data_IF_564934640814
#
_entry.id   IF_564934640814
#
_cell.length_a   1.000
_cell.length_b   1.000
_cell.length_c   1.000
_cell.angle_alpha   90.00
_cell.angle_beta   90.00
_cell.angle_gamma   90.00
#
_symmetry.space_group_name_H-M   'P 1'
#
loop_
_entity.id
_entity.type
_entity.pdbx_description
1 polymer ?
#
# COMPACT_ATOMS: atom_id res chain seq x y z
N UNK A 1 -59.44 -43.49 -43.69
CA UNK A 1 -58.85 -42.53 -44.32
C UNK A 1 -59.38 -40.74 -44.07
N UNK A 2 -60.45 -40.24 -43.76
CA UNK A 2 -60.78 -39.75 -43.42
C UNK A 2 -60.36 -38.94 -42.05
N UNK A 3 -59.99 -39.42 -41.42
CA UNK A 3 -59.86 -39.38 -39.49
C UNK A 3 -58.47 -39.13 -39.78
N UNK A 4 -57.61 -39.75 -40.36
CA UNK A 4 -56.42 -39.35 -40.75
C UNK A 4 -55.71 -38.34 -41.51
N UNK A 5 -56.46 -37.91 -42.52
CA UNK A 5 -56.68 -36.40 -42.96
C UNK A 5 -56.93 -35.16 -42.03
N UNK A 6 -58.06 -35.35 -41.33
CA UNK A 6 -58.17 -34.43 -39.89
C UNK A 6 -56.93 -34.36 -38.76
N UNK A 7 -56.60 -35.48 -38.35
CA UNK A 7 -54.96 -35.12 -37.77
C UNK A 7 -54.32 -34.23 -37.87
N UNK A 8 -54.12 -34.47 -39.72
CA UNK A 8 -52.83 -33.84 -40.12
C UNK A 8 -53.20 -32.89 -39.83
N UNK A 9 -54.06 -31.76 -40.45
CA UNK A 9 -54.75 -30.54 -40.63
C UNK A 9 -54.56 -29.78 -39.04
N UNK A 10 -54.33 -30.88 -37.94
CA UNK A 10 -54.48 -29.96 -36.41
C UNK A 10 -52.72 -30.19 -35.57
N UNK A 11 -51.92 -30.61 -36.63
CA UNK A 11 -50.40 -30.96 -36.43
C UNK A 11 -49.91 -29.10 -37.47
N UNK A 12 -50.21 -28.45 -38.09
CA UNK A 12 -49.48 -27.64 -38.37
C UNK A 12 -50.07 -25.96 -38.15
N UNK A 13 -50.34 -25.71 -36.59
CA UNK A 13 -50.26 -24.40 -35.93
C UNK A 13 -49.04 -24.44 -35.77
N UNK A 14 -48.01 -24.00 -36.17
CA UNK A 14 -46.95 -23.38 -35.45
C UNK A 14 -47.46 -21.86 -35.01
N UNK A 15 -47.44 -21.95 -33.82
CA UNK A 15 -47.53 -20.21 -33.27
C UNK A 15 -46.25 -19.40 -33.66
N UNK A 16 -46.82 -18.97 -35.33
CA UNK A 16 -45.77 -18.26 -35.76
C UNK A 16 -46.03 -16.72 -34.88
N UNK A 17 -44.66 -16.81 -33.93
CA UNK A 17 -44.77 -15.66 -33.34
C UNK A 17 -43.74 -14.26 -33.78
N UNK A 18 -44.65 -13.43 -34.89
CA UNK A 18 -44.33 -12.47 -35.44
C UNK A 18 -44.33 -11.58 -34.32
N UNK A 19 -43.20 -10.79 -33.60
CA UNK A 19 -42.94 -9.92 -32.73
C UNK A 19 -42.75 -8.76 -34.36
N UNK A 20 -43.88 -8.01 -33.75
CA UNK A 20 -43.56 -6.80 -34.38
C UNK A 20 -42.48 -6.01 -34.61
N UNK A 21 -41.63 -5.42 -35.65
CA UNK A 21 -39.84 -5.19 -35.69
C UNK A 21 -40.22 -3.63 -34.84
N UNK A 22 -40.83 -3.05 -34.53
CA UNK A 22 -41.16 -1.93 -33.73
C UNK A 22 -40.46 -2.52 -31.86
N UNK A 23 -41.39 -3.89 -31.95
CA UNK A 23 -41.06 -4.47 -30.28
C UNK A 23 -39.73 -5.01 -29.83
N UNK A 24 -39.06 -5.25 -31.18
CA UNK A 24 -37.62 -5.99 -31.60
C UNK A 24 -36.72 -4.68 -30.73
N UNK A 25 -37.17 -3.39 -31.62
CA UNK A 25 -35.92 -2.29 -31.60
C UNK A 25 -36.62 -1.73 -29.79
N UNK A 26 -37.67 -1.95 -29.15
CA UNK A 26 -37.99 -1.38 -27.85
C UNK A 26 -36.85 -2.22 -26.88
N UNK A 27 -37.31 -3.29 -27.12
CA UNK A 27 -36.46 -4.46 -26.45
C UNK A 27 -34.92 -4.45 -26.77
N UNK A 28 -34.09 -4.29 -27.55
CA UNK A 28 -32.93 -4.31 -27.79
C UNK A 28 -32.77 -2.34 -27.20
N UNK A 29 -33.57 -1.24 -26.86
CA UNK A 29 -33.18 -0.02 -26.70
C UNK A 29 -33.15 -0.26 -25.17
N UNK A 30 -33.82 -1.17 -24.45
CA UNK A 30 -34.43 -1.29 -23.02
C UNK A 30 -32.52 -2.13 -22.76
N UNK A 31 -32.77 -3.51 -23.29
CA UNK A 31 -31.91 -4.45 -22.92
C UNK A 31 -29.95 -3.63 -23.16
N UNK A 32 -30.19 -2.25 -23.97
CA UNK A 32 -28.77 -1.83 -24.00
C UNK A 32 -28.82 -0.71 -23.12
N UNK A 33 -29.80 0.29 -22.47
CA UNK A 33 -29.89 0.86 -21.24
C UNK A 33 -29.53 0.23 -19.91
N UNK A 34 -30.37 -1.22 -20.00
CA UNK A 34 -29.88 -1.81 -18.93
C UNK A 34 -28.47 -2.23 -18.42
N UNK A 35 -27.89 -2.68 -19.48
CA UNK A 35 -26.48 -2.91 -19.88
C UNK A 35 -25.79 -1.65 -18.82
N UNK A 36 -25.90 -0.45 -19.56
CA UNK A 36 -25.44 0.82 -19.20
C UNK A 36 -25.63 1.37 -17.94
N UNK A 37 -26.29 1.26 -17.68
CA UNK A 37 -26.58 1.39 -15.84
C UNK A 37 -26.22 0.38 -15.46
N UNK A 38 -25.80 -1.08 -15.38
CA UNK A 38 -25.45 -2.10 -14.90
C UNK A 38 -23.67 -1.90 -14.89
N UNK A 39 -23.44 -0.84 -15.83
CA UNK A 39 -21.69 -0.63 -15.63
C UNK A 39 -21.69 0.78 -14.96
N UNK A 40 -22.64 1.27 -15.06
CA UNK A 40 -22.46 2.53 -14.28
C UNK A 40 -22.35 2.61 -13.16
N UNK A 41 -23.01 1.57 -12.03
CA UNK A 41 -23.01 1.67 -10.98
C UNK A 41 -21.96 1.15 -10.40
N UNK A 42 -20.79 1.38 -9.79
CA UNK A 42 -19.70 1.55 -9.16
C UNK A 42 -19.56 1.51 -7.75
N UNK A 43 -19.60 0.40 -6.58
CA UNK A 43 -19.78 0.68 -4.92
C UNK A 43 -17.89 0.41 -4.76
N UNK A 44 -17.44 1.20 -3.65
CA UNK A 44 -16.49 1.87 -3.12
C UNK A 44 -16.61 1.10 -1.40
N UNK A 45 -15.37 0.55 -1.22
CA UNK A 45 -15.31 -0.50 -0.23
C UNK A 45 -15.47 0.58 1.12
N UNK A 46 -15.74 0.14 2.58
CA UNK A 46 -15.27 1.26 3.42
C UNK A 46 -13.62 1.21 3.66
N UNK A 47 -13.34 2.53 3.85
CA UNK A 47 -11.33 2.65 3.98
C UNK A 47 -11.08 3.11 2.63
N UNK A 48 -11.71 3.11 1.85
CA UNK A 48 -11.63 3.23 0.36
C UNK A 48 -11.82 4.54 -0.50
N UNK A 49 -11.07 5.48 -1.51
CA UNK A 49 -11.39 6.02 -2.10
C UNK A 49 -11.30 6.18 -3.84
N UNK A 50 -12.50 6.03 -4.46
CA UNK A 50 -12.24 6.58 -5.77
C UNK A 50 -11.99 7.14 -6.71
N UNK A 51 -10.80 7.24 -7.19
CA UNK A 51 -9.85 8.20 -8.57
C UNK A 51 -10.79 7.87 -9.66
N UNK A 52 -11.33 9.23 -9.98
CA UNK A 52 -11.99 9.34 -11.26
C UNK A 52 -11.12 9.60 -12.66
N UNK A 53 -11.46 8.24 -13.63
CA UNK A 53 -10.59 8.81 -15.25
C UNK A 53 -11.45 8.94 -15.91
N UNK A 54 -11.67 10.46 -16.40
CA UNK A 54 -12.75 10.57 -17.31
C UNK A 54 -12.31 9.88 -18.99
N UNK A 55 -12.76 9.13 -19.62
CA UNK A 55 -12.39 9.08 -21.21
C UNK A 55 -11.63 10.01 -21.79
N UNK A 56 -12.45 11.28 -21.81
CA UNK A 56 -11.88 12.84 -21.97
C UNK A 56 -11.60 13.26 -20.93
N UNK A 57 -10.15 13.93 -20.91
CA UNK A 57 -9.92 14.74 -19.87
C UNK A 57 -8.76 14.18 -18.67
N UNK A 58 -8.90 12.45 -18.77
CA UNK A 58 -7.85 12.04 -17.91
C UNK A 58 -8.35 11.80 -16.19
N UNK A 59 -7.42 11.86 -15.77
CA UNK A 59 -7.65 11.94 -13.68
C UNK A 59 -8.02 13.50 -13.70
N UNK A 60 -9.30 13.04 -12.94
CA UNK A 60 -9.96 14.35 -12.26
C UNK A 60 -9.32 14.39 -11.25
N UNK A 61 -8.84 15.52 -10.83
CA UNK A 61 -7.69 16.29 -9.86
C UNK A 61 -8.77 17.36 -9.15
N UNK A 62 -9.61 18.13 -9.74
CA UNK A 62 -9.83 19.13 -8.99
C UNK A 62 -11.13 18.92 -8.59
N UNK A 63 -12.19 18.22 -8.03
CA UNK A 63 -13.41 16.96 -7.42
C UNK A 63 -12.73 16.37 -6.51
N UNK A 64 -13.16 16.35 -5.50
CA UNK A 64 -13.09 15.52 -4.11
C UNK A 64 -12.76 14.04 -4.82
N UNK A 65 -12.16 13.63 -4.33
CA UNK A 65 -12.48 11.55 -5.01
C UNK A 65 -13.58 11.05 -4.33
N UNK A 66 -14.23 9.99 -5.20
CA UNK A 66 -15.60 9.26 -4.70
C UNK A 66 -15.34 8.49 -3.32
N UNK A 67 -16.79 9.09 -2.70
CA UNK A 67 -16.73 8.21 -0.88
C UNK A 67 -17.28 7.10 -1.53
N UNK A 68 -17.14 6.56 -0.23
CA UNK A 68 -17.37 5.33 -0.08
C UNK A 68 -18.76 4.63 -0.52
N UNK A 69 -19.52 3.23 -0.14
CA UNK A 69 -21.11 3.29 -0.92
C UNK A 69 -20.96 3.27 -2.49
N UNK A 70 -22.40 3.90 -2.95
CA UNK A 70 -22.64 3.29 -3.82
C UNK A 70 -22.46 4.77 -4.87
N UNK A 71 -21.80 4.71 -5.75
CA UNK A 71 -21.47 5.78 -6.52
C UNK A 71 -21.93 5.29 -7.87
N UNK A 72 -22.41 6.35 -8.74
CA UNK A 72 -22.69 6.16 -10.01
C UNK A 72 -21.87 7.13 -11.22
N UNK A 73 -21.34 6.61 -12.06
CA UNK A 73 -19.67 6.77 -12.77
C UNK A 73 -20.43 6.78 -14.36
N UNK A 74 -20.08 7.25 -15.55
CA UNK A 74 -20.33 6.72 -16.60
C UNK A 74 -19.44 5.88 -17.35
N UNK A 75 -20.36 4.74 -17.93
CA UNK A 75 -20.11 3.15 -18.06
C UNK A 75 -18.47 3.63 -19.08
N UNK A 76 -18.54 4.64 -19.54
CA UNK A 76 -17.07 4.85 -20.30
C UNK A 76 -15.87 5.36 -19.44
N UNK A 77 -16.05 5.63 -18.40
CA UNK A 77 -15.54 6.07 -17.29
C UNK A 77 -14.72 4.79 -16.39
N UNK A 78 -13.69 4.72 -16.33
CA UNK A 78 -13.29 4.13 -15.09
C UNK A 78 -12.61 5.02 -13.37
N UNK A 79 -12.79 3.61 -12.87
CA UNK A 79 -12.64 4.32 -11.36
C UNK A 79 -11.52 3.38 -10.52
N UNK A 80 -10.44 4.09 -10.67
CA UNK A 80 -9.31 3.31 -9.28
C UNK A 80 -9.54 3.52 -8.06
N UNK A 81 -9.46 2.43 -7.50
CA UNK A 81 -9.82 2.44 -5.64
C UNK A 81 -8.21 2.60 -5.24
N UNK A 82 -8.28 3.16 -4.06
CA UNK A 82 -7.67 3.27 -3.31
C UNK A 82 -7.72 3.52 -1.51
N UNK A 83 -6.63 2.33 -0.96
CA UNK A 83 -7.13 2.10 0.16
C UNK A 83 -6.28 3.31 0.80
N UNK A 84 -7.38 4.29 1.72
CA UNK A 84 -6.85 5.25 2.30
C UNK A 84 -6.92 5.32 4.00
N UNK A 85 -6.52 3.72 4.59
CA UNK A 85 -6.31 3.49 5.47
C UNK A 85 -5.04 3.48 5.87
N UNK A 86 -4.31 3.65 7.11
CA UNK A 86 -2.76 3.38 7.53
C UNK A 86 -2.59 1.88 7.08
N UNK A 87 -1.41 1.63 5.87
CA UNK A 87 -0.99 0.03 5.91
C UNK A 87 0.45 0.73 6.13
N UNK A 88 0.54 -1.24 6.21
CA UNK A 88 1.90 -1.34 6.49
C UNK A 88 2.70 -1.79 5.34
N UNK A 89 3.96 -1.44 5.15
CA UNK A 89 4.47 -2.27 3.97
C UNK A 89 5.56 -2.85 4.76
N UNK A 90 6.16 -4.21 4.60
CA UNK A 90 7.67 -4.62 5.30
C UNK A 90 8.61 -4.85 4.28
N UNK A 91 9.50 -4.46 4.27
CA UNK A 91 10.46 -4.40 3.66
C UNK A 91 11.46 -5.31 4.61
N UNK A 92 12.15 -6.46 3.79
CA UNK A 92 13.22 -7.31 4.26
C UNK A 92 14.61 -7.21 3.68
N UNK A 93 14.99 -7.37 4.41
CA UNK A 93 16.94 -8.02 4.10
C UNK A 93 17.88 -6.73 3.74
N UNK A 94 17.10 -5.40 4.01
CA UNK A 94 17.77 -4.41 3.64
C UNK A 94 19.27 -4.58 3.40
N UNK A 95 20.01 -4.06 2.62
CA UNK A 95 21.65 -4.12 2.52
C UNK A 95 22.01 -2.83 2.61
N UNK A 96 22.42 -2.36 3.27
CA UNK A 96 23.30 -1.09 4.12
C UNK A 96 24.27 -1.34 4.57
N UNK A 97 25.52 -0.46 4.60
CA UNK A 97 26.89 -0.57 4.65
C UNK A 97 26.69 0.92 6.25
N UNK A 98 27.41 0.40 6.91
CA UNK A 98 27.84 1.12 8.28
C UNK A 98 28.68 2.43 7.75
N UNK A 99 28.98 3.24 8.95
CA UNK A 99 30.28 4.27 8.82
C UNK A 99 31.23 3.69 8.65
N UNK A 100 31.32 2.75 9.02
CA UNK A 100 33.04 1.61 9.04
C UNK A 100 32.96 1.08 7.79
N UNK A 101 32.64 0.89 7.06
CA UNK A 101 31.80 0.02 5.50
C UNK A 101 31.60 -1.45 5.92
N UNK A 102 31.04 -1.72 7.16
CA UNK A 102 30.65 -3.43 6.97
C UNK A 102 29.58 -3.06 6.81
N UNK A 103 28.77 -4.49 5.80
CA UNK A 103 27.64 -4.52 5.26
C UNK A 103 26.73 -4.83 6.58
N UNK A 104 25.26 -4.53 7.18
CA UNK A 104 24.26 -4.76 7.54
C UNK A 104 23.31 -4.90 6.65
N UNK A 105 22.49 -6.33 7.49
CA UNK A 105 21.11 -6.26 6.94
C UNK A 105 20.15 -5.65 8.13
N UNK A 106 18.70 -5.15 7.48
CA UNK A 106 18.36 -4.47 8.25
C UNK A 106 16.58 -4.67 7.73
N UNK A 107 15.67 -4.93 8.16
CA UNK A 107 14.22 -5.14 8.12
C UNK A 107 13.68 -4.07 8.87
N UNK A 108 12.96 -3.48 8.29
CA UNK A 108 11.36 -1.91 8.34
C UNK A 108 10.43 -2.52 8.29
N UNK A 109 9.54 -1.67 9.31
CA UNK A 109 8.59 -2.01 8.25
C UNK A 109 7.70 -0.36 8.00
N UNK A 110 7.38 0.03 7.20
CA UNK A 110 6.95 1.19 6.75
C UNK A 110 5.27 1.16 7.16
N UNK A 111 5.01 2.12 8.30
CA UNK A 111 3.44 2.76 8.82
C UNK A 111 2.88 3.89 7.08
N UNK A 112 1.76 3.63 6.39
CA UNK A 112 1.80 4.51 5.90
C UNK A 112 0.55 4.80 5.53
N UNK A 113 -0.37 5.84 4.53
CA UNK A 113 -1.43 6.17 3.83
C UNK A 113 -1.58 7.12 2.83
N UNK A 114 -2.47 6.92 1.76
CA UNK A 114 -2.82 7.67 1.02
C UNK A 114 -3.71 9.28 1.53
N UNK A 115 -3.31 10.37 1.55
CA UNK A 115 -4.21 11.14 1.95
C UNK A 115 -5.54 11.20 1.38
N UNK A 116 -6.39 11.25 1.78
CA UNK A 116 -7.83 11.28 0.85
C UNK A 116 -8.21 12.53 -0.14
N UNK A 117 -7.63 13.33 0.24
CA UNK A 117 -7.97 14.59 -0.75
C UNK A 117 -6.66 14.74 -1.88
N UNK A 118 -5.51 14.14 -1.88
CA UNK A 118 -4.74 14.11 -2.75
C UNK A 118 -4.60 13.12 -3.58
N UNK A 119 -5.17 12.00 -3.02
CA UNK A 119 -5.05 10.62 -3.79
C UNK A 119 -5.34 10.66 -5.54
N UNK A 120 -6.37 11.44 -5.89
CA UNK A 120 -6.16 11.71 -7.66
C UNK A 120 -5.15 11.93 -7.76
N UNK A 121 -4.09 13.42 -7.37
CA UNK A 121 -2.79 13.34 -7.95
C UNK A 121 -1.80 11.98 -7.19
N UNK A 122 -2.09 11.61 -6.20
CA UNK A 122 -1.23 10.58 -6.53
C UNK A 122 -0.98 9.87 -7.65
N UNK A 123 -2.68 9.13 -7.70
CA UNK A 123 -2.75 8.51 -9.13
C UNK A 123 -2.19 9.14 -10.63
N UNK A 124 -2.19 10.33 -10.50
CA UNK A 124 -1.97 10.96 -11.74
C UNK A 124 -0.67 11.13 -12.00
N UNK A 125 0.10 10.89 -10.90
CA UNK A 125 1.60 11.63 -10.98
C UNK A 125 2.60 10.28 -10.78
N UNK A 126 1.97 9.04 -9.82
CA UNK A 126 2.34 7.90 -9.66
C UNK A 126 2.04 6.72 -10.15
N UNK A 127 0.64 6.98 -10.35
CA UNK A 127 -0.26 5.36 -10.47
C UNK A 127 -0.67 4.42 -9.43
N UNK A 128 -0.93 3.35 -9.53
CA UNK A 128 -1.12 2.16 -8.21
C UNK A 128 0.10 1.59 -7.99
N UNK A 129 0.89 2.12 -8.54
CA UNK A 129 2.28 0.67 -8.48
C UNK A 129 3.42 1.80 -7.57
N UNK A 130 2.59 2.85 -6.76
CA UNK A 130 3.45 4.07 -5.64
C UNK A 130 3.98 3.42 -4.71
N UNK A 131 3.82 2.26 -4.21
CA UNK A 131 4.45 1.49 -3.28
C UNK A 131 6.04 1.21 -3.52
N UNK A 132 5.84 0.60 -4.69
CA UNK A 132 7.30 0.25 -5.67
C UNK A 132 8.19 1.11 -5.83
N UNK A 133 7.08 2.25 -6.78
CA UNK A 133 8.04 2.82 -7.55
C UNK A 133 8.12 4.05 -6.06
N UNK A 134 7.90 4.62 -5.88
CA UNK A 134 7.95 5.55 -4.30
C UNK A 134 8.17 5.05 -2.92
N UNK A 135 7.65 4.33 -2.42
CA UNK A 135 7.72 4.43 -0.70
C UNK A 135 8.95 3.23 -0.76
N UNK A 136 9.16 1.98 -1.13
CA UNK A 136 10.30 1.26 -1.41
C UNK A 136 11.39 1.77 -1.62
N UNK A 137 11.89 2.53 -2.75
CA UNK A 137 12.91 3.66 -2.77
C UNK A 137 13.59 4.61 -2.06
N UNK A 138 12.41 5.18 -1.60
CA UNK A 138 12.31 6.44 -0.50
C UNK A 138 12.80 5.51 0.82
N UNK A 139 12.57 4.20 1.82
CA UNK A 139 13.05 3.84 2.83
C UNK A 139 14.15 3.67 2.30
N UNK A 140 14.50 2.73 1.25
CA UNK A 140 16.00 2.24 1.37
C UNK A 140 17.33 3.15 1.32
N UNK A 141 16.41 4.28 0.57
CA UNK A 141 17.59 5.72 0.02
C UNK A 141 17.52 6.10 2.28
N UNK A 142 16.53 6.20 2.09
CA UNK A 142 17.03 7.37 3.78
C UNK A 142 17.44 6.65 4.83
N UNK A 143 17.13 5.11 4.94
CA UNK A 143 18.12 4.11 5.66
C UNK A 143 19.13 3.84 5.02
N UNK A 144 19.76 3.81 3.81
CA UNK A 144 21.44 4.07 3.48
C UNK A 144 22.17 5.04 3.96
N UNK A 145 20.96 6.09 3.86
CA UNK A 145 22.16 8.11 4.43
C UNK A 145 21.82 7.88 5.68
N UNK A 146 21.06 7.03 6.69
CA UNK A 146 21.40 7.05 7.63
C UNK A 146 22.38 6.49 8.86
N UNK A 147 22.08 5.36 8.42
CA UNK A 147 22.86 3.67 8.71
C UNK A 147 24.37 4.18 7.92
N UNK A 148 24.71 4.73 7.34
CA UNK A 148 26.13 5.45 6.49
C UNK A 148 26.82 6.27 7.85
N UNK A 149 26.08 6.56 8.58
CA UNK A 149 26.30 7.53 9.80
C UNK A 149 27.11 6.72 11.18
N UNK A 150 26.07 5.98 10.95
CA UNK A 150 26.23 4.88 12.39
C UNK A 150 27.42 4.01 12.33
N UNK A 151 27.91 3.49 13.67
CA UNK A 151 28.58 2.38 13.42
C UNK A 151 28.15 0.93 14.38
N UNK A 152 28.26 -0.26 13.31
CA UNK A 152 27.28 -1.31 13.87
C UNK A 152 26.62 -1.35 15.60
N UNK A 153 27.66 -1.18 16.03
CA UNK A 153 27.63 -1.00 17.77
C UNK A 153 26.48 0.07 17.86
N UNK A 154 26.27 1.12 17.56
CA UNK A 154 25.45 1.92 17.52
C UNK A 154 24.15 1.54 17.27
N UNK A 155 23.77 0.54 15.74
CA UNK A 155 22.90 0.23 15.32
C UNK A 155 22.48 -0.85 16.15
N UNK A 156 23.50 -1.61 17.15
CA UNK A 156 22.67 -2.96 17.87
C UNK A 156 22.58 -2.49 18.80
N UNK A 157 22.68 -1.30 19.48
CA UNK A 157 22.36 -1.42 21.20
C UNK A 157 21.74 -0.03 21.61
N UNK A 158 22.67 0.93 21.14
CA UNK A 158 22.58 2.33 22.06
C UNK A 158 21.93 3.33 21.43
N UNK A 159 22.15 3.39 20.09
CA UNK A 159 21.39 4.41 19.86
C UNK A 159 20.15 4.09 18.69
N UNK A 160 19.64 2.95 18.54
CA UNK A 160 18.78 2.34 18.02
C UNK A 160 17.43 3.17 17.69
N UNK A 161 16.97 4.29 18.60
CA UNK A 161 15.64 4.78 18.42
C UNK A 161 16.17 6.02 17.98
N UNK A 162 17.41 6.46 17.96
CA UNK A 162 17.46 7.84 17.28
C UNK A 162 17.58 8.24 16.15
N UNK A 163 18.37 6.60 15.87
CA UNK A 163 17.91 6.24 14.01
C UNK A 163 17.36 5.92 13.49
N UNK A 164 16.05 5.09 14.20
CA UNK A 164 14.55 5.04 13.49
C UNK A 164 13.98 6.49 13.58
N UNK A 165 14.66 7.28 14.43
CA UNK A 165 13.69 8.59 14.27
C UNK A 165 14.51 9.36 13.09
N UNK A 166 15.45 8.99 12.88
CA UNK A 166 16.24 10.11 11.48
C UNK A 166 15.76 9.16 10.75
N UNK A 167 15.74 7.68 10.07
CA UNK A 167 15.12 7.43 9.35
C UNK A 167 14.17 7.89 8.93
N UNK A 168 13.01 7.68 10.23
CA UNK A 168 11.19 8.29 9.35
C UNK A 168 11.44 9.74 9.45
N UNK A 169 12.28 10.77 10.20
CA UNK A 169 12.32 11.99 9.30
C UNK A 169 13.11 12.14 7.74
N UNK A 170 13.59 11.36 7.45
CA UNK A 170 14.62 11.52 5.84
C UNK A 170 13.46 10.84 5.14
N UNK A 171 12.69 9.74 5.49
CA UNK A 171 11.79 9.26 4.72
C UNK A 171 10.64 9.78 4.58
N UNK A 172 9.66 10.91 5.54
CA UNK A 172 9.20 11.46 5.42
C UNK A 172 9.35 13.00 4.40
N UNK A 173 10.57 13.12 4.74
CA UNK A 173 11.04 13.99 3.69
C UNK A 173 11.01 13.87 2.18
N UNK A 174 11.10 12.59 2.11
CA UNK A 174 10.92 12.31 0.67
C UNK A 174 9.35 11.79 -0.20
N UNK A 175 8.83 11.54 0.97
CA UNK A 175 7.43 11.00 0.92
C UNK A 175 6.36 12.31 0.58
N UNK A 176 6.84 13.19 1.25
CA UNK A 176 5.14 14.81 2.20
C UNK A 176 5.60 15.03 0.67
N UNK A 177 6.13 15.15 -1.12
CA UNK A 177 6.04 15.57 -1.85
C UNK A 177 5.30 14.83 -3.16
N UNK A 178 5.20 13.81 -2.40
CA UNK A 178 4.60 12.74 -3.12
C UNK A 178 2.94 12.50 -2.99
N UNK A 179 2.12 13.42 -1.98
CA UNK A 179 1.20 12.98 -1.41
C UNK A 179 1.02 11.63 -0.31
N UNK A 180 1.51 11.54 0.19
CA UNK A 180 2.06 9.89 0.79
C UNK A 180 2.36 10.27 2.23
N UNK A 181 1.42 10.29 3.48
CA UNK A 181 1.82 10.73 4.78
C UNK A 181 1.95 9.19 5.03
N UNK A 182 2.94 9.62 6.06
CA UNK A 182 3.87 8.62 6.42
C UNK A 182 4.00 8.99 8.03
N UNK A 183 3.27 7.31 8.47
CA UNK A 183 2.88 7.72 9.69
C UNK A 183 3.80 7.47 10.62
N UNK A 184 4.62 6.31 10.77
CA UNK A 184 6.25 5.54 11.31
C UNK A 184 7.08 4.95 10.91
N UNK A 185 8.12 4.72 10.94
CA UNK A 185 8.82 3.47 10.54
C UNK A 185 9.59 2.58 11.92
N UNK A 186 9.63 1.14 11.65
CA UNK A 186 10.32 0.85 12.77
C UNK A 186 10.88 0.03 11.77
N UNK A 187 12.48 0.10 12.64
CA UNK A 187 13.29 -0.95 12.58
C UNK A 187 13.30 -2.35 13.31
N UNK A 188 12.60 -3.55 12.67
CA UNK A 188 12.59 -5.02 13.02
C UNK A 188 13.72 -5.53 13.69
N UNK A 189 14.60 -6.25 13.15
CA UNK A 189 15.84 -6.34 13.15
C UNK A 189 17.01 -5.56 12.23
N UNK A 190 18.27 -6.04 13.27
CA UNK A 190 19.31 -5.81 12.66
C UNK A 190 20.40 -6.81 12.66
N UNK A 191 20.47 -7.63 11.23
CA UNK A 191 21.54 -8.45 11.52
C UNK A 191 22.97 -8.25 11.03
N UNK A 192 23.59 -8.40 11.81
CA UNK A 192 25.28 -8.50 11.62
C UNK A 192 26.14 -9.88 11.53
N UNK A 193 27.05 -9.47 10.39
CA UNK A 193 27.87 -10.61 10.21
C UNK A 193 28.41 -11.83 11.61
N UNK A 194 28.16 -13.00 11.86
CA UNK A 194 28.51 -13.33 13.42
C UNK A 194 29.30 -13.12 13.66
N UNK A 195 31.17 -12.86 13.26
CA UNK A 195 32.13 -12.19 14.46
C UNK A 195 31.99 -11.28 14.71
N UNK A 196 31.33 -10.45 14.07
CA UNK A 196 30.59 -8.46 14.67
C UNK A 196 29.87 -9.12 15.75
N UNK A 197 29.14 -9.52 15.60
CA UNK A 197 28.29 -9.74 16.71
C UNK A 197 28.77 -10.19 17.66
N UNK A 198 29.46 -11.19 17.86
CA UNK A 198 30.20 -11.73 18.77
C UNK A 198 31.17 -10.87 19.03
N UNK A 199 31.84 -9.98 18.57
CA UNK A 199 32.77 -9.28 18.97
C UNK A 199 32.09 -7.73 20.07
N UNK A 200 30.89 -7.64 19.43
CA UNK A 200 30.34 -6.66 20.10
C UNK A 200 29.10 -6.95 21.18
N UNK A 201 28.96 -8.52 21.32
CA UNK A 201 28.13 -8.77 22.74
C UNK A 201 29.44 -8.94 23.73
N UNK A 202 30.59 -9.59 23.65
CA UNK A 202 31.82 -9.44 24.14
C UNK A 202 32.32 -7.83 24.76
N UNK A 203 32.53 -6.98 23.65
CA UNK A 203 32.55 -5.54 24.25
C UNK A 203 31.52 -5.42 25.20
N UNK A 204 30.03 -5.58 24.77
CA UNK A 204 29.40 -4.84 26.15
C UNK A 204 29.22 -5.77 27.32
N UNK A 205 29.73 -6.94 27.31
CA UNK A 205 29.49 -7.82 28.19
C UNK A 205 30.48 -7.39 29.25
N UNK A 206 31.78 -6.60 28.92
CA UNK A 206 32.85 -6.44 29.94
C UNK A 206 32.82 -5.22 29.90
N UNK A 207 32.25 -4.13 29.36
CA UNK A 207 31.72 -2.78 29.99
C UNK A 207 30.58 -2.57 31.65
N UNK A 208 29.84 -3.93 30.83
CA UNK A 208 29.01 -4.39 32.01
C UNK A 208 29.56 -4.87 33.37
N UNK A 209 30.48 -5.37 33.05
CA UNK A 209 31.08 -6.05 34.21
C UNK A 209 31.79 -5.10 34.83
N UNK A 210 32.36 -4.23 34.10
CA UNK A 210 33.34 -3.01 34.80
C UNK A 210 32.44 -2.07 35.74
N UNK A 211 31.45 -1.99 34.93
CA UNK A 211 30.29 -0.89 35.76
C UNK A 211 29.64 -1.21 36.79
N UNK A 212 29.46 -3.22 36.97
CA UNK A 212 28.89 -3.57 38.17
C UNK A 212 29.98 -3.74 39.43
N UNK A 213 31.55 -3.92 38.69
CA UNK A 213 32.68 -3.36 39.41
C UNK A 213 32.85 -2.15 40.50
N UNK A 214 32.50 -1.24 39.84
CA UNK A 214 32.77 0.03 40.05
C UNK A 214 31.47 0.59 40.95
N UNK A 215 30.17 -0.11 40.84
CA UNK A 215 28.75 -0.01 41.52
C UNK A 215 28.88 -0.74 42.68
N UNK A 216 29.59 -1.55 42.99
CA UNK A 216 30.37 -2.62 43.89
C UNK A 216 30.91 -1.82 45.04
N UNK A 217 32.57 -1.32 44.15
CA UNK A 217 32.91 -0.27 44.96
C UNK A 217 32.85 0.84 46.08
N UNK A 218 31.84 1.59 44.87
CA UNK A 218 31.08 2.41 45.40
C UNK A 218 30.01 2.57 46.91
N UNK A 219 29.66 1.05 46.74
CA UNK A 219 28.81 1.11 47.28
C UNK A 219 29.64 0.63 49.26
N UNK A 220 30.53 -0.56 48.60
CA UNK A 220 31.83 -0.82 49.85
C UNK A 220 32.00 -0.15 50.99
N UNK A 221 32.65 1.34 49.82
CA UNK A 221 32.89 2.93 50.20
C UNK A 221 32.09 3.47 51.45
N UNK A 222 30.63 3.87 51.04
CA UNK A 222 29.39 4.07 51.79
C UNK A 222 29.53 3.49 52.79
N UNK A 223 29.46 2.14 52.81
CA UNK A 223 29.07 1.27 53.79
C UNK A 223 30.78 0.93 55.32
N UNK A 224 31.39 0.98 54.71
CA UNK A 224 32.33 1.64 55.44
C UNK A 224 33.02 2.83 55.99
#
# INVERSE_FOLDING_TARGET
LYKILKLKKMANNQIEFKFPKGALITLAIIFTAIILVSKSAITIGSGERGVLYKWIGGVVTDEPPLDEGFNFVMPWNKVFKYNVRQQELFEEKMSVLSSNGLEIKLDASVLYQATTSTVALLHQTRGEAYEDDVIIPAIRSATRSVVGRYTPEQLYSTKRDAIQTEIFEETKKILAPQFIQLNSVLVRDVTLPPTIKTAIERKLKQEQESLEYEFRLVTARKEA
#
